data_IF_589917807600
#
_entry.id   IF_589917807600
#
_cell.length_a   1.000
_cell.length_b   1.000
_cell.length_c   1.000
_cell.angle_alpha   90.00
_cell.angle_beta   90.00
_cell.angle_gamma   90.00
#
_symmetry.space_group_name_H-M   'P 1'
#
loop_
_entity.id
_entity.type
_entity.pdbx_description
1 polymer ?
#
# COMPACT_ATOMS: atom_id res chain seq x y z
N UNK A 1 -5.14 46.79 11.35
CA UNK A 1 -4.53 46.14 10.14
C UNK A 1 -4.19 44.85 10.26
N UNK A 2 -4.66 44.18 9.27
CA UNK A 2 -4.98 42.56 9.19
C UNK A 2 -3.45 42.29 9.08
N UNK A 3 -2.81 41.02 9.68
CA UNK A 3 -1.89 40.94 9.26
C UNK A 3 -1.83 40.08 7.54
N UNK A 4 -1.49 40.45 6.80
CA UNK A 4 -1.46 40.50 5.09
C UNK A 4 -1.28 38.37 5.24
N UNK A 5 -1.87 38.05 5.14
CA UNK A 5 -2.57 36.32 4.79
C UNK A 5 -1.88 35.91 3.44
N UNK A 6 -0.84 36.68 2.68
CA UNK A 6 0.07 36.23 1.85
C UNK A 6 1.28 35.25 2.05
N UNK A 7 1.02 34.58 2.43
CA UNK A 7 2.19 33.01 2.96
C UNK A 7 1.38 32.03 2.72
N UNK A 8 0.44 31.76 2.34
CA UNK A 8 -0.08 30.70 2.00
C UNK A 8 0.29 29.78 1.04
N UNK A 9 1.37 28.48 1.31
CA UNK A 9 2.16 28.38 0.16
C UNK A 9 1.39 26.80 -0.41
N UNK A 10 1.10 27.43 -1.97
CA UNK A 10 0.76 26.25 -2.40
C UNK A 10 1.33 25.80 -3.71
N UNK A 11 1.33 24.16 -3.98
CA UNK A 11 2.51 23.19 -4.76
C UNK A 11 1.69 23.12 -6.35
N UNK A 12 1.45 23.99 -7.01
CA UNK A 12 0.81 24.20 -7.86
C UNK A 12 1.13 22.81 -8.90
N UNK A 13 2.35 22.35 -9.13
CA UNK A 13 2.33 20.91 -9.69
C UNK A 13 1.47 20.01 -9.41
N UNK A 14 1.27 19.38 -8.34
CA UNK A 14 0.33 18.61 -7.60
C UNK A 14 -1.15 18.44 -8.58
N UNK A 15 -1.66 19.63 -8.91
CA UNK A 15 -2.88 19.44 -9.82
C UNK A 15 -3.25 18.57 -10.91
N UNK A 16 -1.40 18.88 -11.42
CA UNK A 16 -1.14 17.51 -12.34
C UNK A 16 -0.76 16.09 -12.25
N UNK A 17 0.24 16.22 -11.45
CA UNK A 17 1.10 14.94 -10.16
C UNK A 17 -0.15 14.46 -10.18
N UNK A 18 -1.05 14.49 -9.20
CA UNK A 18 -2.34 13.64 -8.61
C UNK A 18 -3.06 13.39 -9.59
N UNK A 19 -3.53 13.86 -10.23
CA UNK A 19 -4.93 13.72 -11.21
C UNK A 19 -4.14 12.27 -11.61
N UNK A 20 -2.85 12.37 -12.82
CA UNK A 20 -1.58 11.43 -13.30
C UNK A 20 -2.11 10.33 -12.69
N UNK A 21 -0.89 10.77 -11.26
CA UNK A 21 -0.42 9.51 -10.92
C UNK A 21 -1.96 8.69 -9.74
N UNK A 22 -2.61 8.79 -9.47
CA UNK A 22 -4.09 8.76 -8.54
C UNK A 22 -4.55 7.93 -9.67
N UNK A 23 -4.86 8.06 -11.07
CA UNK A 23 -5.37 7.42 -12.06
C UNK A 23 -4.85 6.17 -12.26
N UNK A 24 -3.43 6.36 -12.43
CA UNK A 24 -2.80 4.82 -12.87
C UNK A 24 -2.75 4.30 -11.27
N UNK A 25 -2.70 4.64 -10.06
CA UNK A 25 -2.83 4.02 -9.01
C UNK A 25 -4.05 3.33 -8.97
N UNK A 26 -5.18 3.94 -9.12
CA UNK A 26 -6.87 3.37 -9.40
C UNK A 26 -7.02 2.36 -10.42
N UNK A 27 -6.55 2.31 -11.29
CA UNK A 27 -6.36 1.22 -12.46
C UNK A 27 -5.61 0.12 -12.23
N UNK A 28 -3.77 0.29 -11.67
CA UNK A 28 -3.50 -0.80 -11.62
C UNK A 28 -3.77 -1.14 -10.51
N UNK A 29 -3.91 -0.41 -9.51
CA UNK A 29 -4.36 -1.24 -8.16
C UNK A 29 -5.74 -2.31 -7.65
N UNK A 30 -6.70 -1.16 -8.52
CA UNK A 30 -8.08 -2.27 -8.50
C UNK A 30 -7.84 -3.68 -9.20
N UNK A 31 -7.58 -3.45 -10.47
CA UNK A 31 -7.25 -5.17 -11.15
C UNK A 31 -5.75 -5.86 -10.12
N UNK A 32 -5.19 -5.30 -9.82
CA UNK A 32 -4.00 -6.60 -9.14
C UNK A 32 -4.50 -6.59 -8.31
N UNK A 33 -5.18 -5.98 -6.87
CA UNK A 33 -5.97 -6.10 -5.80
C UNK A 33 -6.78 -7.11 -5.80
N UNK A 34 -7.92 -7.10 -6.71
CA UNK A 34 -9.41 -7.41 -6.91
C UNK A 34 -8.75 -9.35 -7.66
N UNK A 35 -7.53 -9.24 -8.85
CA UNK A 35 -6.98 -10.36 -8.60
C UNK A 35 -6.84 -11.06 -7.76
N UNK A 36 -6.18 -10.91 -6.72
CA UNK A 36 -5.48 -11.16 -5.12
C UNK A 36 -6.66 -11.61 -4.60
N UNK A 37 -8.23 -11.24 -4.74
CA UNK A 37 -8.55 -11.56 -3.46
C UNK A 37 -9.64 -12.48 -4.49
N UNK A 38 -9.57 -12.60 -5.54
CA UNK A 38 -10.33 -13.55 -6.27
C UNK A 38 -8.96 -15.00 -6.32
N UNK A 39 -8.33 -14.87 -6.37
CA UNK A 39 -7.25 -15.87 -6.51
C UNK A 39 -7.44 -16.71 -4.87
N UNK A 40 -7.42 -15.59 -3.62
CA UNK A 40 -7.83 -16.71 -2.51
C UNK A 40 -9.04 -16.84 -2.60
N UNK A 41 -10.02 -16.82 -2.88
CA UNK A 41 -11.39 -16.94 -2.66
C UNK A 41 -11.23 -18.58 -3.65
N UNK A 42 -10.74 -18.40 -4.36
CA UNK A 42 -10.88 -19.65 -5.50
C UNK A 42 -9.98 -20.75 -5.51
N UNK A 43 -8.28 -20.26 -4.94
CA UNK A 43 -7.53 -21.71 -4.83
C UNK A 43 -7.31 -21.92 -3.32
N UNK A 44 -7.84 -21.31 -1.87
CA UNK A 44 -7.86 -21.49 -1.06
C UNK A 44 -9.37 -21.11 -0.29
N UNK A 45 -9.60 -22.51 -0.22
CA UNK A 45 -10.71 -22.88 0.75
C UNK A 45 -10.44 -22.39 2.08
N UNK A 46 -11.92 -21.15 2.78
CA UNK A 46 -11.61 -20.36 3.94
C UNK A 46 -10.78 -21.67 5.37
N UNK A 47 -11.09 -22.77 5.85
CA UNK A 47 -10.55 -23.80 6.10
C UNK A 47 -9.20 -23.74 6.38
N UNK A 48 -8.51 -23.51 4.75
CA UNK A 48 -6.52 -24.02 4.64
C UNK A 48 -6.16 -22.59 4.70
N UNK A 49 -6.80 -21.82 4.69
CA UNK A 49 -6.46 -20.18 5.31
C UNK A 49 -5.59 -20.32 6.50
N UNK A 50 -4.06 -20.56 6.45
CA UNK A 50 -2.67 -19.77 7.86
C UNK A 50 -3.22 -18.33 7.93
N UNK A 51 -2.01 -18.28 8.93
CA UNK A 51 -2.28 -16.61 9.77
C UNK A 51 -1.94 -15.65 8.95
N UNK A 52 -0.37 -16.02 7.77
CA UNK A 52 -0.39 -15.03 7.02
C UNK A 52 -1.08 -14.73 5.54
N UNK A 53 -1.89 -15.42 5.27
CA UNK A 53 -2.20 -15.41 4.60
C UNK A 53 -4.38 -14.70 4.56
N UNK A 54 -4.27 -14.78 6.02
CA UNK A 54 -5.32 -14.12 6.63
C UNK A 54 -4.95 -12.68 6.18
N UNK A 55 -3.95 -12.01 7.16
CA UNK A 55 -3.09 -10.77 7.15
C UNK A 55 -2.87 -10.31 5.60
N UNK A 56 -2.42 -11.12 4.62
CA UNK A 56 -2.85 -10.92 3.26
C UNK A 56 -3.92 -10.36 2.20
N UNK A 57 -5.04 -11.08 2.68
CA UNK A 57 -6.18 -10.57 2.17
C UNK A 57 -6.83 -9.34 3.19
N UNK A 58 -7.05 -9.33 4.43
CA UNK A 58 -6.97 -7.80 4.95
C UNK A 58 -5.88 -7.23 4.56
N UNK A 59 -4.68 -6.75 4.32
CA UNK A 59 -4.07 -6.31 3.55
C UNK A 59 -4.72 -5.33 2.46
N UNK A 60 -5.10 -6.71 1.67
CA UNK A 60 -5.67 -6.39 0.25
C UNK A 60 -7.07 -5.51 0.33
N UNK A 61 -8.03 -6.08 1.55
CA UNK A 61 -9.05 -4.88 1.70
C UNK A 61 -9.11 -3.56 2.32
N UNK A 62 -7.62 -3.18 2.51
CA UNK A 62 -7.54 -2.09 3.27
C UNK A 62 -7.10 -1.50 2.02
N UNK A 63 -6.10 -1.98 1.19
CA UNK A 63 -5.75 -1.43 -0.37
C UNK A 63 -7.21 -0.74 -1.50
N UNK A 64 -8.22 -1.53 -1.18
CA UNK A 64 -9.37 -1.58 -1.80
C UNK A 64 -9.91 -0.52 -1.26
N UNK A 65 -10.07 -0.21 0.23
CA UNK A 65 -11.09 0.51 0.70
C UNK A 65 -10.38 1.79 0.20
N UNK A 66 -8.80 2.35 0.00
CA UNK A 66 -8.28 3.58 -0.15
C UNK A 66 -8.75 3.45 -1.62
N UNK A 67 -8.32 2.39 -2.61
CA UNK A 67 -8.60 2.90 -4.11
C UNK A 67 -9.75 2.97 -4.88
N UNK A 68 -10.86 2.81 -3.59
CA UNK A 68 -12.33 3.67 -4.02
C UNK A 68 -12.37 4.63 -3.77
N UNK A 69 -11.80 5.58 -2.93
CA UNK A 69 -11.98 6.93 -2.80
C UNK A 69 -10.69 7.79 -4.16
N UNK A 70 -10.00 6.86 -4.54
CA UNK A 70 -8.90 7.53 -5.27
C UNK A 70 -9.92 8.49 -6.20
N UNK A 71 -10.89 8.31 -7.17
CA UNK A 71 -11.74 9.09 -7.95
C UNK A 71 -11.98 10.53 -7.31
N UNK A 72 -12.49 10.61 -6.10
CA UNK A 72 -12.75 11.81 -5.26
C UNK A 72 -11.37 12.69 -5.26
N UNK A 73 -10.24 11.66 -5.12
CA UNK A 73 -9.20 12.85 -4.78
C UNK A 73 -8.42 13.10 -6.21
N UNK A 74 -9.04 12.94 -7.29
CA UNK A 74 -8.62 13.01 -8.82
C UNK A 74 -9.55 13.93 -8.85
N UNK A 75 -10.86 14.16 -8.72
CA UNK A 75 -11.73 15.10 -8.88
C UNK A 75 -11.26 16.77 -8.32
N UNK A 76 -11.07 16.51 -6.95
CA UNK A 76 -10.17 17.38 -6.31
C UNK A 76 -9.02 17.95 -6.38
N UNK A 77 -8.00 17.41 -6.85
CA UNK A 77 -7.11 17.66 -7.57
C UNK A 77 -7.15 18.58 -9.09
N UNK A 78 -8.19 18.01 -10.24
CA UNK A 78 -8.42 18.28 -11.28
C UNK A 78 -8.79 19.89 -11.46
N UNK A 79 -9.69 20.05 -10.14
CA UNK A 79 -10.30 20.92 -9.61
C UNK A 79 -9.32 22.25 -8.52
N UNK A 80 -8.36 22.08 -8.86
CA UNK A 80 -7.03 23.02 -8.52
C UNK A 80 -7.35 22.79 -6.85
N UNK A 81 -7.60 21.99 -6.73
CA UNK A 81 -8.03 21.73 -5.07
C UNK A 81 -9.11 22.92 -4.36
N UNK A 82 -10.12 22.52 -5.25
CA UNK A 82 -11.55 22.89 -4.41
C UNK A 82 -12.09 21.55 -4.38
N UNK A 83 -12.58 21.82 -3.34
CA UNK A 83 -13.63 20.77 -3.03
C UNK A 83 -15.55 20.83 -3.30
N UNK A 84 -15.50 20.53 -4.49
CA UNK A 84 -17.24 20.31 -4.80
C UNK A 84 -18.05 19.74 -4.15
N UNK A 85 -17.69 18.40 -3.80
CA UNK A 85 -18.62 17.42 -3.36
C UNK A 85 -18.94 17.25 -1.78
N UNK A 86 -19.73 16.56 -1.24
CA UNK A 86 -20.05 16.89 0.09
C UNK A 86 -19.00 16.67 1.22
N UNK A 87 -19.24 17.07 2.13
CA UNK A 87 -18.66 17.33 3.21
C UNK A 87 -17.98 15.76 3.64
N UNK A 88 -18.84 14.92 3.68
CA UNK A 88 -18.89 13.18 4.39
C UNK A 88 -17.64 12.74 3.69
N UNK A 89 -17.88 12.77 2.02
CA UNK A 89 -16.93 12.19 0.86
C UNK A 89 -15.74 12.73 1.51
N UNK A 90 -14.89 13.66 1.78
CA UNK A 90 -13.94 14.30 2.24
C UNK A 90 -13.22 13.56 3.31
N UNK A 91 -14.11 13.55 4.33
CA UNK A 91 -13.89 12.52 5.88
C UNK A 91 -13.75 11.53 5.65
N UNK A 92 -14.87 10.35 4.53
CA UNK A 92 -14.72 9.52 4.39
C UNK A 92 -13.21 8.96 3.49
N UNK A 93 -12.89 9.98 2.14
CA UNK A 93 -11.60 9.71 1.56
C UNK A 93 -10.50 9.90 2.07
N UNK A 94 -10.16 10.90 3.53
CA UNK A 94 -8.90 10.79 4.20
C UNK A 94 -8.74 9.24 5.53
N UNK A 95 -10.48 9.55 5.73
CA UNK A 95 -10.28 8.37 6.80
C UNK A 95 -9.58 6.79 6.05
N UNK A 96 -10.23 6.79 4.80
CA UNK A 96 -10.13 4.96 4.06
C UNK A 96 -8.11 5.45 3.45
N UNK A 97 -8.07 6.79 3.35
CA UNK A 97 -6.22 6.62 3.01
C UNK A 97 -5.40 6.58 4.55
N UNK A 98 -5.65 7.39 5.57
CA UNK A 98 -5.15 6.57 7.02
C UNK A 98 -5.61 5.17 7.11
N UNK A 99 -6.82 4.74 7.17
CA UNK A 99 -6.83 3.15 7.75
C UNK A 99 -5.79 2.34 6.39
N UNK A 100 -5.83 2.76 5.27
CA UNK A 100 -5.25 2.47 4.49
C UNK A 100 -3.20 2.21 4.65
N UNK A 101 -3.00 3.25 4.65
CA UNK A 101 -1.62 3.68 5.48
C UNK A 101 -1.06 2.85 6.53
N UNK A 102 -2.14 2.66 7.73
CA UNK A 102 -1.80 2.07 9.40
C UNK A 102 -2.31 0.62 8.72
N UNK A 103 -2.93 -0.17 8.15
CA UNK A 103 -3.26 -0.94 8.41
C UNK A 103 -2.14 -1.60 7.59
N UNK A 104 -1.53 -1.27 6.78
CA UNK A 104 -0.46 -1.47 5.68
C UNK A 104 0.61 -2.02 6.64
N UNK A 105 1.10 -0.87 7.11
CA UNK A 105 2.35 -0.99 8.82
C UNK A 105 1.41 -1.92 9.53
N UNK A 106 0.87 -2.28 9.80
CA UNK A 106 0.69 -2.97 11.07
C UNK A 106 0.48 -4.39 10.37
N UNK A 107 0.11 -4.78 9.34
CA UNK A 107 -0.28 -6.14 8.58
C UNK A 107 1.23 -6.42 8.01
N UNK A 108 1.92 -5.61 7.33
CA UNK A 108 3.56 -5.73 7.22
C UNK A 108 4.22 -6.38 8.47
N UNK A 109 4.08 -5.45 9.08
CA UNK A 109 4.95 -5.88 10.58
C UNK A 109 4.45 -7.15 11.56
N UNK A 110 3.44 -7.95 11.56
CA UNK A 110 2.87 -8.78 11.94
C UNK A 110 3.79 -10.29 10.55
N UNK A 111 3.44 -9.62 9.24
CA UNK A 111 3.93 -10.55 8.78
C UNK A 111 5.08 -10.35 9.00
N UNK A 112 6.12 -9.80 8.61
CA UNK A 112 7.31 -9.95 8.73
C UNK A 112 7.81 -10.43 10.61
N UNK A 113 7.42 -10.25 11.45
CA UNK A 113 7.63 -11.09 12.68
C UNK A 113 7.06 -12.06 12.66
N UNK A 114 6.03 -12.79 11.58
CA UNK A 114 5.50 -14.16 11.43
C UNK A 114 7.04 -14.89 11.00
N UNK A 115 7.33 -13.99 9.80
CA UNK A 115 8.65 -14.91 9.17
C UNK A 115 9.88 -14.92 9.84
N UNK A 116 10.14 -13.66 11.00
CA UNK A 116 11.20 -13.88 11.94
C UNK A 116 10.99 -14.99 12.72
N UNK A 117 9.79 -15.24 13.67
CA UNK A 117 9.67 -16.67 14.22
C UNK A 117 9.94 -17.86 13.45
N UNK A 118 9.24 -18.34 12.04
CA UNK A 118 9.58 -19.25 11.61
C UNK A 118 11.11 -19.41 10.74
N UNK A 119 11.79 -18.40 11.12
CA UNK A 119 13.23 -18.57 10.51
C UNK A 119 14.02 -18.73 11.92
N UNK A 120 13.70 -18.22 12.67
CA UNK A 120 14.67 -18.63 14.29
C UNK A 120 13.89 -19.55 14.97
N UNK A 121 12.93 -19.61 15.18
CA UNK A 121 12.06 -20.94 15.80
C UNK A 121 10.85 -21.54 15.58
N UNK A 122 11.99 -22.58 14.14
CA UNK A 122 11.18 -23.04 13.23
C UNK A 122 9.88 -24.18 14.01
N UNK A 123 10.37 -24.80 14.76
CA UNK A 123 9.42 -25.78 15.83
C UNK A 123 8.30 -25.14 16.69
N UNK A 124 8.41 -24.08 17.22
CA UNK A 124 7.63 -23.78 17.96
C UNK A 124 6.72 -22.84 17.23
N UNK A 125 6.83 -22.37 16.34
CA UNK A 125 6.16 -21.32 14.95
C UNK A 125 5.08 -22.32 14.56
N UNK A 126 5.79 -24.36 14.24
CA UNK A 126 5.00 -24.44 13.44
C UNK A 126 3.88 -25.01 13.85
N UNK A 127 3.81 -25.60 15.49
CA UNK A 127 2.76 -25.42 16.87
C UNK A 127 1.90 -24.32 17.29
N UNK A 128 2.45 -23.20 17.14
CA UNK A 128 2.00 -21.68 17.47
C UNK A 128 0.68 -21.34 16.54
N UNK A 129 1.29 -21.48 15.48
CA UNK A 129 0.61 -20.98 14.11
C UNK A 129 -0.68 -21.22 13.81
N UNK A 130 -1.78 -20.68 14.08
CA UNK A 130 -3.45 -21.11 14.14
C UNK A 130 -3.86 -20.08 13.25
N UNK A 131 -5.25 -20.48 12.68
CA UNK A 131 -6.33 -19.65 12.09
C UNK A 131 -6.49 -18.56 13.17
N UNK A 132 -7.20 -19.06 13.96
CA UNK A 132 -7.43 -18.24 14.89
C UNK A 132 -6.65 -16.89 15.79
N UNK A 133 -5.70 -17.36 15.94
CA UNK A 133 -4.80 -16.36 15.73
C UNK A 133 -4.46 -15.02 15.31
N UNK A 134 -4.97 -15.67 13.67
CA UNK A 134 -4.70 -14.45 12.61
C UNK A 134 -6.17 -13.59 12.79
N UNK A 135 -7.55 -14.54 13.29
CA UNK A 135 -8.34 -13.65 12.84
C UNK A 135 -8.48 -12.79 13.78
N UNK A 136 -7.69 -13.25 15.59
CA UNK A 136 -7.91 -12.38 16.50
C UNK A 136 -7.04 -10.95 16.13
N UNK A 137 -5.97 -11.32 15.84
CA UNK A 137 -5.09 -10.26 15.49
C UNK A 137 -5.27 -9.18 14.68
N UNK A 138 -5.88 -9.87 13.64
CA UNK A 138 -6.57 -8.90 12.28
C UNK A 138 -7.82 -8.18 12.84
N UNK A 139 -8.43 -8.28 13.86
CA UNK A 139 -9.23 -7.62 14.37
C UNK A 139 -8.80 -6.77 15.33
N UNK A 140 -8.20 -7.11 16.03
CA UNK A 140 -7.32 -6.48 17.16
C UNK A 140 -6.97 -4.90 16.39
N UNK A 141 -6.47 -5.36 15.28
CA UNK A 141 -5.86 -4.20 14.30
C UNK A 141 -6.62 -3.57 13.59
N UNK A 142 -7.32 -4.19 12.97
CA UNK A 142 -9.09 -3.19 12.85
C UNK A 142 -9.38 -2.61 13.45
N UNK A 143 -9.60 -2.82 14.64
CA UNK A 143 -10.35 -2.06 16.10
C UNK A 143 -9.48 -0.92 16.04
N UNK A 144 -8.56 -0.71 16.26
CA UNK A 144 -7.72 -0.02 16.98
C UNK A 144 -7.80 1.14 15.87
N UNK A 145 -7.33 0.45 14.63
CA UNK A 145 -6.70 1.35 13.14
C UNK A 145 -8.09 2.59 13.14
N UNK A 146 -9.65 1.41 12.79
CA UNK A 146 -10.92 2.29 12.51
C UNK A 146 -10.97 3.60 13.65
N UNK A 147 -10.70 2.67 15.10
CA UNK A 147 -10.74 3.70 16.23
C UNK A 147 -9.92 5.16 16.07
N UNK A 148 -8.97 5.09 15.54
CA UNK A 148 -7.88 6.35 15.60
C UNK A 148 -8.51 7.44 13.79
N UNK A 149 -8.90 6.17 13.27
CA UNK A 149 -9.72 7.17 12.11
C UNK A 149 -10.88 7.60 12.67
N UNK A 150 -11.63 7.05 13.40
CA UNK A 150 -12.67 7.84 13.67
C UNK A 150 -13.17 9.15 14.33
N UNK A 151 -11.63 9.32 15.01
CA UNK A 151 -10.88 10.80 15.32
C UNK A 151 -10.84 11.90 13.73
N UNK A 152 -10.57 11.94 13.05
CA UNK A 152 -10.34 12.12 11.65
C UNK A 152 -11.73 12.42 10.75
N UNK A 153 -12.75 11.55 11.10
CA UNK A 153 -14.40 11.66 10.96
C UNK A 153 -14.89 12.55 11.62
N UNK A 154 -14.57 12.79 12.88
CA UNK A 154 -15.57 13.64 13.92
C UNK A 154 -14.86 15.46 13.51
N UNK A 155 -13.70 15.25 12.90
CA UNK A 155 -13.24 16.55 12.43
C UNK A 155 -13.93 17.30 11.65
N UNK A 156 -14.20 19.04 11.65
CA UNK A 156 -14.32 19.44 10.22
C UNK A 156 -13.06 19.36 9.18
N UNK A 157 -13.49 18.62 8.39
CA UNK A 157 -12.44 18.25 7.01
C UNK A 157 -11.83 19.12 6.42
N UNK A 158 -12.95 19.90 5.85
CA UNK A 158 -13.35 21.17 4.93
C UNK A 158 -13.24 22.12 5.86
N UNK A 159 -12.24 23.90 5.10
CA UNK A 159 -11.77 24.61 5.19
C UNK A 159 -12.03 25.61 4.40
N UNK A 160 -12.61 26.90 4.18
CA UNK A 160 -13.06 27.18 3.42
C UNK A 160 -12.34 28.29 3.19
N UNK A 161 -11.39 28.71 2.22
CA UNK A 161 -10.60 29.84 2.08
C UNK A 161 -10.66 30.74 1.15
N UNK A 162 -10.24 31.90 1.30
CA UNK A 162 -9.92 33.06 -0.23
C UNK A 162 -9.81 32.38 -1.67
N UNK A 163 -9.81 32.64 -2.65
CA UNK A 163 -9.19 32.26 -3.59
C UNK A 163 -8.16 32.89 -3.90
N UNK A 164 -6.78 32.97 -4.72
CA UNK A 164 -6.09 33.66 -5.22
C UNK A 164 -6.64 35.25 -5.91
N UNK A 165 -7.26 34.89 -6.82
CA UNK A 165 -8.05 35.51 -7.63
C UNK A 165 -8.66 36.59 -6.69
N UNK A 166 -9.53 36.18 -5.30
CA UNK A 166 -10.14 37.23 -4.52
C UNK A 166 -11.52 37.04 -4.98
N UNK A 167 -11.92 36.19 -6.02
CA UNK A 167 -13.37 36.00 -6.70
C UNK A 167 -14.40 35.45 -5.86
N UNK A 168 -13.96 34.28 -5.79
CA UNK A 168 -14.87 33.34 -4.85
C UNK A 168 -13.33 32.26 -3.96
N UNK A 169 -14.92 31.92 -2.90
CA UNK A 169 -14.21 31.13 -2.16
C UNK A 169 -13.90 29.85 -2.18
N UNK A 170 -12.88 28.87 -2.03
CA UNK A 170 -12.63 27.38 -2.37
C UNK A 170 -12.23 26.70 -1.05
N UNK A 171 -13.20 25.51 -0.96
CA UNK A 171 -13.10 24.59 -0.17
C UNK A 171 -12.12 24.05 -0.64
N UNK A 172 -11.24 23.66 0.83
CA UNK A 172 -10.30 22.47 0.79
C UNK A 172 -10.37 21.20 1.66
N UNK A 173 -10.14 20.13 1.64
CA UNK A 173 -9.86 18.80 2.31
C UNK A 173 -9.41 18.39 2.49
N UNK A 174 -8.90 17.99 4.04
CA UNK A 174 -7.68 18.34 5.25
C UNK A 174 -6.32 18.92 4.75
N UNK A 175 -6.41 20.04 4.29
CA UNK A 175 -5.88 20.98 4.28
C UNK A 175 -6.13 22.38 5.43
N UNK A 176 -4.93 23.29 5.11
CA UNK A 176 -5.03 24.35 5.80
C UNK A 176 -5.72 24.63 7.49
N UNK A 177 -5.03 23.75 8.18
CA UNK A 177 -5.54 23.33 10.02
C UNK A 177 -5.35 25.04 10.72
N UNK A 178 -5.99 24.82 11.59
CA UNK A 178 -5.92 25.98 12.13
C UNK A 178 -4.53 26.94 13.13
N UNK A 179 -4.43 27.51 12.61
CA UNK A 179 -3.05 28.04 13.08
C UNK A 179 -2.94 27.93 15.26
N UNK A 180 -1.20 27.51 15.07
CA UNK A 180 -1.67 26.72 16.44
C UNK A 180 -2.17 25.80 16.90
N UNK A 181 -2.76 25.33 16.35
CA UNK A 181 -3.48 23.97 16.91
C UNK A 181 -2.33 22.59 17.57
N UNK A 182 -2.46 23.17 18.38
CA UNK A 182 -1.79 21.97 19.39
C UNK A 182 -2.05 20.15 19.35
N UNK A 183 -3.54 20.15 19.61
CA UNK A 183 -3.77 19.04 19.54
C UNK A 183 -3.46 18.43 17.69
N UNK A 184 -3.52 18.53 16.66
CA UNK A 184 -3.52 18.23 15.42
C UNK A 184 -1.76 17.84 15.85
N UNK A 185 -0.64 18.78 15.86
CA UNK A 185 0.44 18.96 16.31
C UNK A 185 1.04 17.52 17.25
N UNK A 186 0.23 17.36 18.48
CA UNK A 186 1.11 15.95 18.99
C UNK A 186 -0.35 14.67 18.26
N UNK A 187 -0.95 15.05 17.53
CA UNK A 187 -0.96 13.80 16.46
C UNK A 187 -0.27 13.45 15.90
N UNK A 188 0.05 14.18 15.38
CA UNK A 188 1.17 13.75 14.13
C UNK A 188 2.33 13.18 14.76
N UNK A 189 2.85 13.94 15.75
CA UNK A 189 3.99 13.56 16.66
C UNK A 189 3.68 12.38 17.20
N UNK A 190 2.90 11.86 17.78
CA UNK A 190 2.51 10.51 18.08
C UNK A 190 2.16 9.40 16.96
N UNK A 191 1.50 9.80 15.70
CA UNK A 191 1.74 9.06 14.98
C UNK A 191 3.38 8.87 14.15
N UNK A 192 3.93 9.59 13.79
CA UNK A 192 5.50 9.81 13.75
C UNK A 192 6.01 8.73 14.68
N UNK A 193 5.96 8.81 15.74
CA UNK A 193 6.84 7.94 16.52
C UNK A 193 6.50 6.57 16.58
N UNK A 194 4.80 6.13 16.48
CA UNK A 194 4.25 5.02 16.27
C UNK A 194 5.32 4.56 15.36
N UNK A 195 4.84 5.23 14.39
CA UNK A 195 5.53 5.10 12.71
C UNK A 195 6.95 4.08 12.90
N UNK A 196 7.90 5.17 13.81
CA UNK A 196 9.19 5.00 13.79
C UNK A 196 9.88 3.17 14.88
N UNK A 197 8.88 3.59 15.64
CA UNK A 197 8.86 2.12 16.49
C UNK A 197 8.52 1.09 15.76
N UNK A 198 7.40 1.11 14.46
CA UNK A 198 7.27 -0.27 13.74
C UNK A 198 8.09 -0.11 12.98
N UNK A 199 8.26 0.37 12.34
CA UNK A 199 9.50 0.51 11.35
C UNK A 199 10.70 -0.26 11.93
N UNK A 200 11.40 0.28 13.32
CA UNK A 200 12.98 -0.21 13.91
C UNK A 200 12.40 -1.81 14.14
N UNK A 201 10.83 -2.45 14.29
CA UNK A 201 10.53 -3.73 15.15
C UNK A 201 10.80 -4.21 13.58
N UNK A 202 10.46 -4.20 12.51
CA UNK A 202 10.68 -4.18 10.77
C UNK A 202 12.40 -4.62 10.69
N UNK A 203 12.72 -3.41 10.58
CA UNK A 203 13.60 -3.34 10.04
C UNK A 203 14.94 -4.30 11.14
N UNK A 204 15.00 -4.51 12.43
CA UNK A 204 15.17 -5.54 13.66
C UNK A 204 14.69 -7.44 12.83
N UNK A 205 13.89 -7.25 12.63
CA UNK A 205 12.90 -8.33 12.10
C UNK A 205 14.01 -8.90 11.08
N UNK A 206 14.08 -8.24 10.06
CA UNK A 206 14.75 -8.67 8.53
C UNK A 206 15.72 -8.80 8.65
N UNK A 207 16.76 -8.06 9.21
CA UNK A 207 17.99 -8.05 9.63
C UNK A 207 18.38 -9.40 9.89
N UNK A 208 17.59 -9.68 11.40
CA UNK A 208 17.90 -10.94 11.68
C UNK A 208 17.64 -11.99 10.84
N UNK A 209 16.48 -11.98 10.11
CA UNK A 209 16.48 -13.06 9.36
C UNK A 209 17.31 -13.59 8.10
N UNK A 210 17.68 -11.88 7.35
CA UNK A 210 18.71 -12.24 6.57
C UNK A 210 20.38 -12.60 7.41
N UNK A 211 20.61 -12.33 8.52
CA UNK A 211 21.92 -13.09 8.71
C UNK A 211 21.29 -14.32 9.05
N UNK A 212 20.62 -15.15 9.72
CA UNK A 212 20.05 -16.09 10.09
C UNK A 212 20.25 -17.17 8.58
N UNK A 213 19.61 -16.55 7.56
CA UNK A 213 19.81 -17.47 6.14
C UNK A 213 21.04 -17.16 6.04
N UNK A 214 21.51 -16.33 5.60
CA UNK A 214 23.29 -16.27 5.33
C UNK A 214 23.83 -17.45 6.12
N UNK A 215 24.03 -17.37 7.49
CA UNK A 215 24.79 -18.14 8.08
C UNK A 215 24.26 -19.24 7.61
N UNK A 216 23.39 -19.70 7.11
CA UNK A 216 22.71 -21.41 6.84
C UNK A 216 23.97 -22.03 5.69
N UNK A 217 24.54 -23.18 6.19
CA UNK A 217 25.29 -23.99 5.06
C UNK A 217 24.59 -23.98 3.70
N UNK A 218 25.29 -24.36 3.04
CA UNK A 218 25.03 -24.70 1.19
C UNK A 218 24.43 -25.81 1.32
N UNK A 219 22.56 -25.59 1.18
CA UNK A 219 21.86 -26.87 0.81
C UNK A 219 21.74 -27.20 -0.30
N UNK A 220 21.44 -28.09 -0.32
CA UNK A 220 20.60 -29.34 -1.48
C UNK A 220 20.19 -27.64 -2.79
N UNK A 221 19.77 -28.22 -3.75
CA UNK A 221 19.38 -26.62 -4.67
C UNK A 221 17.75 -26.80 -4.27
N UNK A 222 17.24 -27.27 -4.01
CA UNK A 222 15.61 -27.51 -3.35
C UNK A 222 15.64 -26.32 -2.13
N UNK A 223 16.65 -26.56 -1.47
CA UNK A 223 16.51 -25.88 0.07
C UNK A 223 17.30 -24.41 -0.23
N UNK A 224 18.15 -24.35 -1.53
CA UNK A 224 19.21 -22.53 -1.59
C UNK A 224 17.49 -21.82 -2.22
N UNK A 225 16.84 -22.55 -3.49
CA UNK A 225 15.56 -21.73 -4.05
C UNK A 225 14.54 -21.19 -2.68
N UNK A 226 14.77 -22.58 -1.54
CA UNK A 226 13.42 -21.55 -0.51
C UNK A 226 14.59 -20.14 0.00
N UNK A 227 15.45 -20.77 0.47
CA UNK A 227 16.40 -19.58 1.11
C UNK A 227 16.39 -18.16 0.14
N UNK A 228 16.73 -18.50 -0.94
CA UNK A 228 16.61 -17.27 -2.39
C UNK A 228 15.33 -16.38 -2.15
N UNK A 229 14.35 -17.38 -1.86
CA UNK A 229 13.16 -16.80 -2.43
C UNK A 229 12.79 -15.97 -1.13
N UNK A 230 13.05 -16.56 0.44
CA UNK A 230 12.99 -15.45 2.17
C UNK A 230 13.95 -14.37 2.05
N UNK A 231 14.93 -14.42 1.22
CA UNK A 231 15.77 -13.22 0.90
C UNK A 231 14.72 -11.97 -0.16
N UNK A 232 14.55 -12.21 -0.76
CA UNK A 232 13.65 -11.35 -2.13
C UNK A 232 12.33 -10.94 -1.06
N UNK A 233 11.63 -11.30 -0.46
CA UNK A 233 11.12 -11.15 0.43
C UNK A 233 11.09 -9.72 1.10
N UNK A 234 12.18 -10.43 2.12
CA UNK A 234 12.82 -9.39 2.82
C UNK A 234 13.28 -7.83 2.36
N UNK A 235 13.71 -8.33 1.07
CA UNK A 235 14.58 -7.29 0.48
C UNK A 235 13.11 -6.39 0.13
N UNK A 236 12.08 -6.96 -0.72
CA UNK A 236 10.72 -6.16 -1.38
C UNK A 236 9.63 -5.22 -0.06
N UNK A 237 9.98 -6.53 1.11
CA UNK A 237 9.26 -5.35 2.46
C UNK A 237 9.82 -4.13 2.90
N UNK A 238 11.02 -4.44 2.94
CA UNK A 238 12.19 -3.44 3.06
C UNK A 238 11.90 -2.26 2.15
N UNK A 239 12.15 -2.52 0.37
CA UNK A 239 12.07 -1.24 -0.02
C UNK A 239 11.02 -0.77 -0.54
N UNK A 240 9.75 -1.76 -0.18
CA UNK A 240 8.63 -0.98 0.05
C UNK A 240 8.42 -0.11 1.13
N UNK A 241 8.82 -0.31 1.95
CA UNK A 241 9.10 0.49 3.58
C UNK A 241 10.06 2.26 3.39
N UNK A 242 10.76 1.77 2.80
CA UNK A 242 12.02 2.54 2.92
C UNK A 242 11.35 3.83 1.27
N UNK A 243 10.60 3.07 0.35
CA UNK A 243 10.25 4.19 -0.73
C UNK A 243 8.76 4.24 -0.16
N UNK A 244 8.16 4.13 -0.07
CA UNK A 244 6.17 4.32 0.28
C UNK A 244 6.37 5.05 1.60
N UNK A 245 6.92 4.61 2.67
CA UNK A 245 6.12 4.90 4.27
C UNK A 245 7.26 6.03 4.38
N UNK A 246 8.93 5.41 4.64
CA UNK A 246 9.55 6.35 5.07
C UNK A 246 10.31 7.70 4.91
N UNK A 247 9.65 7.84 3.91
CA UNK A 247 9.96 9.47 3.29
C UNK A 247 8.45 10.60 3.83
N UNK A 248 7.60 9.78 3.84
CA UNK A 248 6.28 10.90 4.23
C UNK A 248 6.64 11.31 5.66
N UNK A 249 6.64 10.08 6.33
CA UNK A 249 6.95 10.21 8.09
C UNK A 249 8.23 11.15 8.48
N UNK A 250 8.93 11.18 7.56
CA UNK A 250 9.80 12.07 7.72
C UNK A 250 9.93 13.45 7.31
N UNK A 251 8.70 13.91 6.48
CA UNK A 251 8.19 15.21 6.06
C UNK A 251 7.59 15.80 6.89
N UNK A 252 6.60 15.11 7.19
CA UNK A 252 4.81 15.05 8.07
C UNK A 252 5.81 16.03 9.22
N UNK A 253 6.63 15.61 9.96
CA UNK A 253 6.05 16.62 11.05
C UNK A 253 7.07 18.01 10.87
N UNK A 254 8.15 18.11 10.38
CA UNK A 254 8.67 19.60 9.76
C UNK A 254 7.27 20.07 8.87
N UNK A 255 6.59 19.57 7.86
CA UNK A 255 5.33 20.37 7.35
C UNK A 255 4.37 20.93 8.42
N UNK A 256 3.89 19.81 9.07
CA UNK A 256 3.04 20.29 10.28
C UNK A 256 3.85 21.09 10.94
N UNK A 257 4.59 21.25 11.34
CA UNK A 257 5.37 22.56 11.93
C UNK A 257 5.02 23.82 11.64
N UNK A 258 5.37 24.04 10.06
CA UNK A 258 5.31 25.06 9.31
C UNK A 258 3.87 25.33 8.85
N UNK A 259 2.86 24.37 8.79
CA UNK A 259 1.70 24.22 8.09
C UNK A 259 0.85 24.96 9.30
N UNK A 260 1.00 24.67 10.60
CA UNK A 260 0.69 25.10 12.15
C UNK A 260 1.01 26.31 12.17
N UNK A 261 2.10 26.91 12.09
CA UNK A 261 2.90 28.41 12.01
C UNK A 261 3.67 28.23 13.14
N UNK A 262 3.87 27.15 13.57
CA UNK A 262 5.09 26.76 14.73
C UNK A 262 6.50 27.34 14.24
N UNK A 263 6.72 27.11 12.96
CA UNK A 263 8.05 27.37 12.53
C UNK A 263 8.13 28.38 11.17
N UNK A 264 8.58 29.23 11.42
CA UNK A 264 8.73 30.18 10.31
C UNK A 264 9.91 29.90 9.67
N UNK A 265 9.78 29.08 8.25
CA UNK A 265 10.88 28.38 7.38
C UNK A 265 11.08 28.87 6.19
N UNK A 266 12.03 29.56 5.68
CA UNK A 266 12.17 29.90 4.68
C UNK A 266 12.75 28.37 3.33
N UNK A 267 12.23 27.59 3.56
CA UNK A 267 12.24 26.33 2.70
C UNK A 267 10.67 25.66 3.18
N UNK A 268 9.71 26.67 3.66
CA UNK A 268 8.36 26.30 3.52
C UNK A 268 7.35 25.63 2.42
N UNK A 269 8.42 26.58 1.23
CA UNK A 269 7.98 25.74 0.15
C UNK A 269 8.33 24.31 -0.46
N UNK A 270 9.83 24.38 -0.19
CA UNK A 270 10.17 23.30 -0.20
C UNK A 270 9.76 21.83 0.06
N UNK A 271 9.04 22.28 1.33
CA UNK A 271 8.70 21.00 2.56
C UNK A 271 7.40 20.87 1.74
N UNK A 272 6.80 21.98 1.72
CA UNK A 272 5.44 21.35 1.27
C UNK A 272 5.26 20.78 -0.12
N UNK A 273 6.50 21.33 -1.17
CA UNK A 273 6.75 20.14 -2.24
C UNK A 273 7.27 19.04 -1.98
N UNK A 274 8.00 18.57 -1.45
CA UNK A 274 8.17 16.94 -0.65
C UNK A 274 7.07 16.16 0.08
N UNK A 275 6.20 17.13 0.53
CA UNK A 275 4.93 16.68 1.37
C UNK A 275 4.60 15.85 0.34
N UNK A 276 4.19 16.70 -0.98
CA UNK A 276 2.92 16.11 -1.83
C UNK A 276 3.68 15.15 -2.47
N UNK A 277 5.22 15.17 -3.12
CA UNK A 277 5.37 13.96 -3.71
C UNK A 277 5.51 12.53 -2.70
N UNK A 278 5.75 13.21 -1.54
CA UNK A 278 5.77 11.67 -0.34
C UNK A 278 4.06 11.12 -0.40
N UNK A 279 3.28 12.03 -0.57
CA UNK A 279 1.80 11.47 -0.61
C UNK A 279 1.68 10.55 -1.62
N UNK A 280 2.39 11.17 -3.04
CA UNK A 280 1.91 9.98 -4.06
C UNK A 280 2.91 8.52 -3.77
N UNK A 281 4.09 9.03 -3.18
CA UNK A 281 5.04 7.62 -2.92
C UNK A 281 4.34 6.86 -1.74
N UNK A 282 3.89 7.28 -1.10
CA UNK A 282 2.70 6.18 -0.24
C UNK A 282 1.57 6.05 -0.45
N UNK A 283 1.12 6.44 -1.44
CA UNK A 283 -0.10 5.77 -2.02
C UNK A 283 0.23 4.83 -3.33
N UNK A 284 1.28 4.62 -3.51
CA UNK A 284 1.97 3.77 -4.23
C UNK A 284 2.13 2.46 -3.92
N UNK A 285 1.99 1.83 -2.06
CA UNK A 285 1.85 1.02 -1.78
C UNK A 285 1.29 -0.12 -2.13
N UNK A 286 -0.51 0.28 -2.34
CA UNK A 286 -1.33 -0.50 -3.06
C UNK A 286 -1.13 -1.33 -3.95
N UNK A 287 -0.50 -0.70 -5.26
CA UNK A 287 -0.01 -1.09 -6.07
C UNK A 287 1.31 -2.39 -5.80
N UNK A 288 1.87 -2.02 -4.86
CA UNK A 288 3.59 -2.65 -4.99
C UNK A 288 2.72 -3.91 -3.67
N UNK A 289 1.43 -4.12 -3.08
CA UNK A 289 1.72 -5.11 -2.27
C UNK A 289 1.42 -6.74 -2.49
N UNK A 290 0.53 -6.35 -3.49
CA UNK A 290 0.49 -7.62 -4.12
C UNK A 290 1.71 -7.80 -5.07
N UNK A 291 2.59 -7.65 -5.19
CA UNK A 291 4.34 -8.28 -5.64
C UNK A 291 4.63 -9.08 -4.64
N UNK A 292 4.63 -8.53 -3.29
CA UNK A 292 4.80 -9.16 -1.98
C UNK A 292 4.27 -10.72 -1.92
N UNK A 293 3.02 -10.75 -2.39
CA UNK A 293 1.96 -12.22 -2.11
C UNK A 293 3.18 -12.87 -2.87
N UNK A 294 3.20 -12.51 -4.42
CA UNK A 294 4.32 -13.33 -5.22
C UNK A 294 5.09 -14.04 -4.69
N UNK A 295 5.81 -13.56 -3.85
CA UNK A 295 6.70 -14.21 -2.60
C UNK A 295 6.50 -14.82 -1.48
N UNK A 296 5.18 -14.55 -1.15
CA UNK A 296 5.04 -15.54 -0.11
C UNK A 296 4.33 -16.46 -0.70
N UNK A 297 3.53 -16.77 -0.96
CA UNK A 297 2.83 -17.60 -1.61
C UNK A 297 3.10 -18.67 -3.04
N UNK A 298 3.57 -20.09 -3.01
CA UNK A 298 3.66 -20.74 -3.80
C UNK A 298 2.65 -20.83 -5.00
N UNK A 299 1.66 -20.73 -4.24
CA UNK A 299 0.33 -21.60 -5.32
C UNK A 299 -0.42 -20.42 -6.00
N UNK A 300 0.12 -19.21 -5.54
CA UNK A 300 -0.74 -18.17 -6.28
C UNK A 300 0.78 -17.62 -7.74
N UNK A 301 1.75 -17.69 -7.09
CA UNK A 301 2.74 -17.38 -8.19
C UNK A 301 2.71 -18.54 -9.18
N UNK A 302 2.66 -19.98 -8.86
CA UNK A 302 2.10 -20.82 -10.13
C UNK A 302 1.22 -20.81 -10.74
N UNK A 303 -0.12 -20.36 -10.21
CA UNK A 303 -1.37 -19.56 -11.06
C UNK A 303 -0.78 -18.24 -12.07
N UNK A 304 -0.32 -17.36 -11.38
CA UNK A 304 -0.06 -16.45 -12.49
C UNK A 304 1.17 -16.81 -13.90
N UNK A 305 1.95 -17.90 -13.30
CA UNK A 305 2.85 -18.32 -14.51
C UNK A 305 2.43 -19.13 -15.29
N UNK A 306 0.77 -20.11 -14.92
CA UNK A 306 0.44 -20.84 -15.68
C UNK A 306 -0.41 -19.75 -16.83
N UNK A 307 -1.40 -18.97 -16.04
CA UNK A 307 -2.40 -17.58 -16.72
C UNK A 307 -1.08 -17.14 -17.66
N UNK A 308 -0.07 -16.52 -17.39
CA UNK A 308 1.30 -16.10 -18.45
C UNK A 308 1.21 -16.90 -19.62
N UNK A 309 1.36 -17.78 -19.60
CA UNK A 309 1.75 -18.81 -20.56
C UNK A 309 0.88 -19.49 -21.41
N UNK A 310 0.02 -19.84 -20.48
CA UNK A 310 -2.01 -19.82 -21.62
C UNK A 310 -1.55 -18.31 -22.48
N UNK A 311 -1.87 -17.18 -21.99
CA UNK A 311 -2.41 -16.00 -22.88
C UNK A 311 -1.30 -16.05 -23.54
N UNK A 312 0.40 -16.13 -23.10
CA UNK A 312 0.79 -16.25 -24.37
C UNK A 312 1.52 -17.54 -25.61
N UNK A 313 0.75 -18.31 -25.15
CA UNK A 313 0.26 -19.61 -26.35
C UNK A 313 -0.66 -19.15 -27.44
N UNK A 314 -1.92 -18.46 -26.72
CA UNK A 314 -3.10 -18.28 -27.44
C UNK A 314 -2.49 -17.21 -28.17
N UNK A 315 -1.80 -16.14 -27.91
CA UNK A 315 -1.11 -15.38 -28.91
C UNK A 315 -0.51 -15.64 -30.02
N UNK A 316 0.39 -16.59 -29.44
CA UNK A 316 1.36 -17.53 -30.72
C UNK A 316 0.19 -18.00 -31.75
N UNK A 317 -0.48 -18.93 -31.41
CA UNK A 317 -1.60 -19.31 -32.09
C UNK A 317 -2.77 -18.64 -33.04
N UNK A 318 -2.87 -17.28 -32.53
CA UNK A 318 -3.15 -16.11 -33.09
C UNK A 318 -3.01 -15.66 -34.18
N UNK A 319 -1.25 -15.47 -33.75
CA UNK A 319 -0.66 -14.79 -35.05
C UNK A 319 -0.05 -15.82 -35.95
N UNK A 320 -0.31 -16.96 -36.05
CA UNK A 320 0.45 -18.20 -36.97
C UNK A 320 -0.67 -18.21 -37.92
N UNK A 321 -1.90 -18.36 -37.15
CA UNK A 321 -3.52 -18.02 -38.07
C UNK A 321 -3.29 -17.09 -38.92
N UNK A 322 -2.78 -15.54 -39.07
CA UNK A 322 -2.87 -15.13 -39.47
C UNK A 322 -1.69 -14.59 -40.67
N UNK A 323 -0.62 -15.39 -40.51
CA UNK A 323 0.10 -15.39 -41.39
C UNK A 323 -0.03 -16.75 -42.75
N UNK A 324 -0.74 -17.60 -42.66
CA UNK A 324 -1.12 -18.71 -43.31
C UNK A 324 -2.47 -18.37 -43.33
N UNK A 325 -2.79 -17.69 -44.72
CA UNK A 325 -4.45 -18.25 -45.13
C UNK A 325 -5.04 -19.14 -45.86
N UNK A 326 -4.89 -20.60 -45.23
CA UNK A 326 -4.65 -21.76 -45.02
C UNK A 326 -5.61 -22.52 -44.04
N UNK A 327 -6.62 -22.63 -43.95
CA UNK A 327 -7.18 -23.81 -42.82
C UNK A 327 -7.08 -24.89 -43.14
N UNK A 328 -5.69 -25.60 -42.41
CA UNK A 328 -5.36 -26.57 -42.17
C UNK A 328 -5.95 -27.40 -40.91
N UNK A 329 -7.44 -27.47 -40.57
CA UNK A 329 -8.35 -28.50 -39.40
C UNK A 329 -7.13 -29.88 -39.37
N UNK A 330 -6.28 -30.07 -38.10
CA UNK A 330 -5.93 -31.07 -37.26
C UNK A 330 -6.87 -31.54 -36.01
N UNK A 331 -7.15 -32.70 -36.33
CA UNK A 331 -8.11 -33.13 -35.31
C UNK A 331 -7.60 -33.69 -33.36
N UNK A 332 -8.64 -32.85 -32.60
CA UNK A 332 -7.93 -32.74 -31.08
C UNK A 332 -6.79 -34.04 -30.79
N UNK A 333 -6.96 -34.89 -31.34
CA UNK A 333 -6.48 -36.71 -30.77
C UNK A 333 -4.89 -36.54 -30.81
N UNK A 334 -4.01 -35.58 -31.34
CA UNK A 334 -2.37 -35.87 -31.23
C UNK A 334 -1.32 -34.71 -30.23
N UNK A 335 -1.94 -34.71 -29.24
CA UNK A 335 -1.27 -34.18 -28.73
C UNK A 335 -0.10 -35.27 -27.39
N UNK A 336 1.08 -35.01 -27.72
CA UNK A 336 1.94 -36.29 -26.69
C UNK A 336 2.04 -35.66 -25.34
N UNK A 337 1.52 -35.95 -24.64
CA UNK A 337 1.62 -35.94 -23.23
C UNK A 337 2.93 -35.90 -22.65
N UNK A 338 3.60 -35.31 -22.81
CA UNK A 338 5.13 -35.12 -22.05
C UNK A 338 5.14 -35.54 -20.81
N UNK A 339 5.23 -36.81 -20.23
CA UNK A 339 5.59 -36.65 -18.90
C UNK A 339 6.92 -36.43 -18.31
N UNK A 340 6.61 -35.95 -17.63
CA UNK A 340 7.71 -35.11 -16.38
C UNK A 340 7.56 -35.91 -15.81
N UNK A 341 8.32 -37.28 -15.42
CA UNK A 341 8.68 -37.89 -14.40
C UNK A 341 9.68 -37.07 -13.47
N UNK A 342 9.99 -36.73 -12.00
CA UNK A 342 10.60 -36.70 -11.23
C UNK A 342 10.52 -35.65 -10.71
#
# INVERSE_FOLDING_TARGET
>A
MEPNDSSRVDSEFRYTLFPIVYSIIFVVGIIANSYVLWVFACLYPSKKLNEIKIFMVNLTIADLLFLVTLPLWIIYYHNEGNWILPEFLCNLAGCFFFINTYCSVAFLAVITYNRYQAVTQPIKTAQATTRMRGISLSLVIWVAIVAAASYFFALDSTNTVPNKTGADNITRCFEHYEKGSVPVLIIHIFLVFCFFLVFLLILFCNLVIIRTLLMQPVQPQRKAEVKQRALWMVCTVLAVFIICFVPHHLVQLPWTLAELGFQNSNFHQAINDAHQVTLCLLSTNCVLDPIIYCFLTKKFRKHLTEKFYSIRSSKKCSRVTTETGTEVVMPLNQIPVMSLKN
#
